data_IF_249818318541
#
_entry.id   IF_249818318541
#
_cell.length_a   1.000
_cell.length_b   1.000
_cell.length_c   1.000
_cell.angle_alpha   90.00
_cell.angle_beta   90.00
_cell.angle_gamma   90.00
#
_symmetry.space_group_name_H-M   'P 1'
#
loop_
_entity.id
_entity.type
_entity.pdbx_description
1 polymer ?
#
# COMPACT_ATOMS: atom_id res chain seq x y z
N UNK A 1 5.84 -16.95 7.60
CA UNK A 1 4.68 -16.08 7.96
C UNK A 1 4.94 -15.23 7.21
N UNK A 2 4.62 -15.13 6.00
CA UNK A 2 4.51 -13.73 4.36
C UNK A 2 3.42 -12.75 5.06
N UNK A 3 4.58 -11.44 5.32
CA UNK A 3 3.76 -10.19 5.42
C UNK A 3 3.74 -9.40 3.66
N UNK A 4 2.94 -8.93 3.37
CA UNK A 4 2.77 -8.22 1.91
C UNK A 4 2.28 -6.77 2.78
N UNK A 5 2.71 -5.67 1.98
CA UNK A 5 2.68 -4.35 2.16
C UNK A 5 3.20 -3.56 0.90
N UNK A 6 3.18 -2.79 0.82
CA UNK A 6 3.56 -1.67 -0.47
C UNK A 6 3.37 -1.98 -2.05
N UNK A 7 1.93 -2.55 -2.44
CA UNK A 7 1.45 -3.19 -3.53
C UNK A 7 1.05 -2.00 -4.13
N UNK A 8 1.01 -1.54 -3.79
CA UNK A 8 0.00 -0.27 -4.47
C UNK A 8 1.12 1.44 -4.21
N UNK A 9 2.03 1.10 -4.10
CA UNK A 9 3.06 2.06 -4.16
C UNK A 9 4.07 2.50 -5.40
N UNK A 10 3.78 3.09 -6.24
CA UNK A 10 4.77 4.25 -7.23
C UNK A 10 6.30 3.90 -6.59
N UNK A 11 7.38 2.69 -6.84
CA UNK A 11 8.35 3.40 -6.67
C UNK A 11 9.05 4.62 -6.59
N UNK A 12 8.38 5.53 -8.18
CA UNK A 12 9.28 6.62 -7.67
C UNK A 12 8.70 7.51 -7.09
N UNK A 13 7.68 7.30 -6.11
CA UNK A 13 6.52 8.37 -5.22
C UNK A 13 7.69 8.05 -4.28
N UNK A 14 8.01 6.77 -3.53
CA UNK A 14 8.78 6.10 -2.67
C UNK A 14 10.04 7.02 -2.41
N UNK A 15 10.49 6.99 -3.18
CA UNK A 15 12.48 7.08 -4.11
C UNK A 15 12.34 8.70 -3.79
N UNK A 16 11.02 9.04 -4.07
CA UNK A 16 11.02 11.02 -4.11
C UNK A 16 10.93 11.59 -2.38
N UNK A 17 11.86 12.04 -1.82
CA UNK A 17 11.77 12.65 -0.83
C UNK A 17 11.34 13.82 -0.21
N UNK A 18 11.01 14.53 -1.17
CA UNK A 18 10.62 15.73 -1.07
C UNK A 18 9.03 16.12 -1.80
N UNK A 19 8.24 15.03 -1.72
CA UNK A 19 6.79 14.43 -1.76
C UNK A 19 6.42 14.47 -0.38
N UNK A 20 5.62 14.84 -0.35
CA UNK A 20 4.18 14.55 0.81
C UNK A 20 3.77 13.42 0.70
N UNK A 21 3.51 12.24 1.12
CA UNK A 21 2.77 11.29 1.29
C UNK A 21 1.38 11.31 1.34
N UNK A 22 0.28 11.08 0.79
CA UNK A 22 -0.87 10.81 1.53
C UNK A 22 -1.77 9.70 1.30
N UNK A 23 -0.93 8.52 1.49
CA UNK A 23 -1.77 6.92 1.04
C UNK A 23 -1.52 5.77 2.12
N UNK A 24 -2.40 5.12 1.52
CA UNK A 24 -2.65 4.12 2.47
C UNK A 24 -1.98 2.74 2.04
N UNK A 25 -0.90 2.25 2.56
CA UNK A 25 -0.63 0.84 2.30
C UNK A 25 -1.44 -0.29 3.52
N UNK A 26 -1.74 -1.34 2.72
CA UNK A 26 -2.12 -2.63 3.52
C UNK A 26 -1.35 -3.56 3.67
N UNK A 27 -1.68 -4.09 5.12
CA UNK A 27 -0.74 -5.21 5.21
C UNK A 27 -2.51 -6.32 5.94
N UNK A 28 -1.17 -7.38 5.31
CA UNK A 28 -2.04 -8.68 5.34
C UNK A 28 -1.04 -9.73 6.25
N UNK A 29 -1.89 -10.60 7.43
CA UNK A 29 -1.02 -11.77 7.80
C UNK A 29 -1.61 -12.27 9.43
N UNK A 30 -1.19 -13.42 9.30
CA UNK A 30 -1.92 -14.44 10.57
C UNK A 30 -0.76 -13.90 12.04
N UNK A 31 -0.12 -13.69 11.63
CA UNK A 31 1.11 -12.82 12.75
C UNK A 31 0.71 -11.42 13.39
N UNK A 32 -0.02 -11.64 14.44
CA UNK A 32 -0.10 -10.28 15.00
C UNK A 32 1.45 -9.35 15.09
N UNK A 33 2.48 -10.00 16.00
CA UNK A 33 3.18 -9.31 16.03
C UNK A 33 4.41 -9.10 14.89
N UNK A 34 3.82 -10.05 14.18
CA UNK A 34 5.38 -9.38 12.76
C UNK A 34 4.25 -8.84 11.58
N UNK A 35 2.58 -8.71 12.25
CA UNK A 35 1.85 -7.16 10.97
C UNK A 35 2.49 -5.67 12.17
N UNK A 36 2.38 -6.04 13.25
CA UNK A 36 2.83 -4.47 14.34
C UNK A 36 4.39 -3.95 13.94
N UNK A 37 4.97 -5.32 13.45
CA UNK A 37 6.62 -4.67 13.03
C UNK A 37 6.66 -3.67 11.54
N UNK A 38 5.38 -4.70 10.98
CA UNK A 38 5.56 -4.33 8.98
C UNK A 38 4.81 -2.53 9.10
N UNK A 39 3.28 -2.90 10.21
CA UNK A 39 2.84 -1.54 10.10
C UNK A 39 3.87 -0.26 11.01
N UNK A 40 4.72 -0.33 12.19
CA UNK A 40 5.27 0.37 12.48
C UNK A 40 5.99 0.92 11.63
N UNK A 41 7.01 0.28 11.08
CA UNK A 41 8.36 0.62 9.81
C UNK A 41 7.38 1.26 8.73
N UNK A 42 6.13 0.90 8.31
CA UNK A 42 5.26 1.35 7.18
C UNK A 42 5.29 2.92 7.96
N UNK A 43 4.91 3.69 8.96
CA UNK A 43 4.80 4.34 9.62
C UNK A 43 5.63 5.50 9.55
N UNK A 44 6.48 4.80 10.22
CA UNK A 44 7.53 5.27 10.05
C UNK A 44 8.06 6.63 8.61
N UNK A 45 7.38 6.43 7.60
CA UNK A 45 7.06 7.11 6.30
C UNK A 45 6.46 8.00 6.53
N UNK A 46 6.57 9.23 6.29
CA UNK A 46 6.47 10.63 6.43
C UNK A 46 5.15 10.29 5.69
N UNK A 47 3.28 10.64 6.15
CA UNK A 47 2.72 10.38 4.91
C UNK A 47 2.01 9.08 4.57
N UNK A 48 2.80 8.25 4.79
CA UNK A 48 2.32 6.95 4.85
C UNK A 48 1.38 6.38 5.77
N UNK A 49 -0.12 5.84 5.67
CA UNK A 49 -0.65 5.36 6.80
C UNK A 49 -0.70 3.63 6.67
N UNK A 50 -0.68 2.72 7.33
CA UNK A 50 -0.89 1.56 7.44
C UNK A 50 -2.03 0.92 7.72
N UNK A 51 -2.75 0.51 6.57
CA UNK A 51 -4.17 -0.59 7.21
C UNK A 51 -4.11 -2.07 7.22
N UNK A 52 -4.62 -2.32 8.38
CA UNK A 52 -4.64 -3.90 8.92
C UNK A 52 -5.74 -5.07 8.05
N UNK A 53 -5.60 -5.34 6.78
CA UNK A 53 -6.92 -5.85 6.13
C UNK A 53 -6.99 -7.38 6.71
N UNK A 54 -6.43 -7.67 8.33
CA UNK A 54 -6.59 -8.90 8.78
C UNK A 54 -5.64 -10.33 7.98
N UNK A 55 -6.10 -11.34 8.24
CA UNK A 55 -5.49 -12.48 7.48
C UNK A 55 -4.87 -12.80 6.43
N UNK A 56 -4.07 -13.69 6.54
CA UNK A 56 -3.17 -14.11 4.88
C UNK A 56 -4.42 -14.27 4.00
N UNK A 57 -5.59 -14.36 4.35
CA UNK A 57 -6.98 -15.08 3.22
C UNK A 57 -7.40 -13.89 2.41
N UNK A 58 -6.68 -12.71 2.96
CA UNK A 58 -7.52 -11.61 2.33
C UNK A 58 -6.44 -11.22 1.16
N UNK A 59 -5.22 -11.73 1.14
CA UNK A 59 -4.04 -11.36 0.23
C UNK A 59 -4.37 -11.16 -1.10
N UNK A 60 -5.53 -12.30 -1.83
CA UNK A 60 -5.95 -12.25 -3.12
C UNK A 60 -6.75 -10.39 -3.50
N UNK A 61 -7.61 -10.46 -2.44
CA UNK A 61 -7.88 -8.99 -2.80
C UNK A 61 -7.27 -7.97 -2.86
N UNK A 62 -6.15 -7.40 -1.63
CA UNK A 62 -5.14 -6.84 -1.87
C UNK A 62 -4.32 -6.91 -2.76
N UNK A 63 -3.71 -7.73 -3.17
CA UNK A 63 -3.01 -8.36 -4.84
C UNK A 63 -3.74 -7.82 -5.94
N UNK A 64 -5.48 -7.78 -6.08
CA UNK A 64 -6.54 -7.79 -6.72
C UNK A 64 -5.90 -5.91 -6.76
N UNK A 65 -6.09 -5.30 -6.06
CA UNK A 65 -5.68 -3.99 -6.15
C UNK A 65 -4.36 -3.22 -7.01
N UNK A 66 -3.93 -3.60 -7.53
CA UNK A 66 -2.20 -3.35 -8.16
C UNK A 66 -3.03 -3.22 -9.25
N UNK A 67 -3.26 -4.52 -10.03
CA UNK A 67 -3.92 -4.42 -11.67
C UNK A 67 -5.03 -3.69 -11.44
N UNK A 68 -5.94 -3.47 -10.92
CA UNK A 68 -7.02 -2.33 -10.91
C UNK A 68 -6.84 -0.73 -10.94
N UNK A 69 -5.47 -0.32 -10.21
CA UNK A 69 -4.82 1.06 -9.93
C UNK A 69 -4.40 1.12 -11.49
N UNK A 70 -3.25 0.18 -11.91
CA UNK A 70 -2.66 0.17 -13.25
C UNK A 70 -4.14 0.33 -14.54
N UNK A 71 -5.09 -0.16 -14.58
CA UNK A 71 -6.26 0.15 -15.42
C UNK A 71 -6.60 1.47 -15.25
N UNK A 72 -7.10 1.92 -13.78
CA UNK A 72 -7.52 3.36 -13.84
C UNK A 72 -6.65 4.39 -14.47
N UNK A 73 -5.01 4.07 -14.19
CA UNK A 73 -4.14 5.06 -14.36
C UNK A 73 -4.37 5.15 -16.19
N UNK A 74 -4.18 3.96 -16.92
CA UNK A 74 -4.27 3.30 -18.19
C UNK A 74 -5.60 4.11 -18.67
N UNK A 75 -6.79 3.85 -18.44
CA UNK A 75 -8.21 4.69 -18.43
C UNK A 75 -8.16 6.11 -18.37
N UNK A 76 -7.14 7.17 -17.46
CA UNK A 76 -7.48 8.50 -17.28
C UNK A 76 -5.94 8.75 -17.55
N UNK A 77 -6.20 10.08 -18.76
CA UNK A 77 -5.06 11.15 -19.63
C UNK A 77 -4.68 11.76 -18.00
N UNK A 78 -3.16 11.82 -17.98
CA UNK A 78 -2.28 12.53 -16.83
C UNK A 78 -2.28 11.54 -15.38
N UNK A 79 -2.97 10.26 -15.17
CA UNK A 79 -2.70 10.25 -13.88
C UNK A 79 -1.65 9.25 -14.08
N UNK A 80 -0.51 9.53 -13.75
CA UNK A 80 0.92 9.02 -13.36
C UNK A 80 1.04 8.62 -11.88
N UNK A 81 1.44 7.54 -11.15
CA UNK A 81 1.70 6.91 -10.11
C UNK A 81 0.19 7.57 -8.89
N UNK A 82 -0.25 6.43 -9.17
CA UNK A 82 -1.69 6.68 -8.92
C UNK A 82 -1.92 5.46 -7.12
N UNK A 83 -2.22 6.31 -5.87
CA UNK A 83 -1.99 5.42 -5.00
C UNK A 83 -3.76 5.45 -4.57
N UNK A 84 -4.11 4.91 -3.60
CA UNK A 84 -5.21 4.63 -2.72
C UNK A 84 -5.11 5.52 -1.39
N UNK A 85 -6.39 6.15 -1.08
CA UNK A 85 -6.59 6.38 -0.29
C UNK A 85 -8.13 6.20 0.55
N UNK A 86 -8.15 6.17 2.02
CA UNK A 86 -9.58 5.31 2.73
C UNK A 86 -10.13 6.01 3.26
N UNK A 87 -11.29 6.74 3.65
CA UNK A 87 -11.81 7.39 4.25
C UNK A 87 -13.07 6.83 5.51
#
# INVERSE_FOLDING_TARGET
NVVGAFHNLAADRLANLDVDLDLDTIVVGDDPDAKDIVRMLAEEIEGLRALDAGGVANAPEVESLTPLLVNIATNNDGMHDVGVTFH
#
